data_IF_848747910003
#
_entry.id   IF_848747910003
#
_cell.length_a   1.000
_cell.length_b   1.000
_cell.length_c   1.000
_cell.angle_alpha   90.00
_cell.angle_beta   90.00
_cell.angle_gamma   90.00
#
_symmetry.space_group_name_H-M   'P 1'
#
loop_
_entity.id
_entity.type
_entity.pdbx_description
1 polymer ?
#
# COMPACT_ATOMS: atom_id res chain seq x y z
N UNK A 1 22.09 13.46 -6.39
CA UNK A 1 21.21 12.88 -6.15
C UNK A 1 20.77 11.84 -4.80
N UNK A 2 20.08 12.12 -3.62
CA UNK A 2 19.87 11.42 -2.45
C UNK A 2 20.24 10.02 -3.04
N UNK A 3 20.79 9.12 -2.21
CA UNK A 3 20.68 7.66 -2.80
C UNK A 3 19.22 7.01 -2.60
N UNK A 4 18.30 7.44 -1.97
CA UNK A 4 16.74 7.05 -2.19
C UNK A 4 16.14 7.31 -3.45
N UNK A 5 16.83 8.61 -3.70
CA UNK A 5 15.58 9.34 -4.89
C UNK A 5 16.37 8.61 -6.05
N UNK A 6 17.75 8.13 -6.18
CA UNK A 6 18.64 7.57 -7.26
C UNK A 6 17.74 6.00 -7.22
N UNK A 7 18.01 5.18 -6.43
CA UNK A 7 17.53 3.80 -6.38
C UNK A 7 15.64 3.88 -6.91
N UNK A 8 14.76 5.13 -6.53
CA UNK A 8 13.42 5.35 -6.99
C UNK A 8 13.07 5.66 -8.78
N UNK A 9 14.38 6.45 -9.15
CA UNK A 9 14.88 6.81 -10.36
C UNK A 9 15.08 5.59 -11.80
N UNK A 10 16.15 4.48 -10.86
CA UNK A 10 16.47 3.86 -11.29
C UNK A 10 15.17 2.35 -11.11
N UNK A 11 14.59 2.00 -10.81
CA UNK A 11 13.12 1.45 -10.54
C UNK A 11 12.31 2.14 -11.23
N UNK A 12 12.12 2.75 -11.42
CA UNK A 12 11.40 3.80 -12.75
C UNK A 12 11.54 3.52 -13.85
N UNK A 13 12.65 3.94 -14.20
CA UNK A 13 13.51 3.40 -15.31
C UNK A 13 13.71 1.99 -16.10
N UNK A 14 13.68 1.11 -15.35
CA UNK A 14 14.28 -0.32 -15.79
C UNK A 14 13.02 -1.11 -14.92
N UNK A 15 11.95 -0.98 -14.45
CA UNK A 15 10.65 -1.90 -14.22
C UNK A 15 10.00 -2.00 -15.46
N UNK A 16 9.38 -1.35 -16.07
CA UNK A 16 8.39 -1.09 -17.41
C UNK A 16 10.03 -1.95 -18.72
N UNK A 17 9.22 -2.42 -19.68
CA UNK A 17 10.03 -2.97 -20.63
C UNK A 17 10.23 -1.92 -21.91
N UNK A 18 9.53 -1.15 -22.08
CA UNK A 18 9.06 0.15 -22.62
C UNK A 18 10.13 1.23 -22.06
N UNK A 19 10.05 1.49 -21.01
CA UNK A 19 11.08 2.44 -20.17
C UNK A 19 12.18 2.54 -20.01
N UNK A 20 12.82 0.87 -19.82
CA UNK A 20 14.18 0.49 -19.67
C UNK A 20 14.61 0.24 -20.91
N UNK A 21 13.97 0.12 -22.15
CA UNK A 21 14.77 0.21 -23.62
C UNK A 21 15.26 1.59 -23.97
N UNK A 22 14.18 2.60 -23.65
CA UNK A 22 14.29 3.81 -23.49
C UNK A 22 15.51 4.18 -22.96
N UNK A 23 15.59 4.06 -21.55
CA UNK A 23 16.63 4.60 -20.94
C UNK A 23 17.90 4.05 -20.63
N UNK A 24 17.78 2.48 -21.42
CA UNK A 24 19.38 1.65 -21.45
C UNK A 24 19.13 1.08 -19.96
N UNK A 25 18.55 1.11 -19.02
CA UNK A 25 18.38 0.47 -17.58
C UNK A 25 17.92 -1.20 -17.70
N UNK A 26 18.15 -2.02 -17.74
CA UNK A 26 17.53 -3.20 -17.68
C UNK A 26 18.13 -3.88 -16.14
N UNK A 27 17.05 -3.83 -15.37
CA UNK A 27 17.16 -4.51 -13.83
C UNK A 27 17.03 -6.29 -14.20
N UNK A 28 17.86 -7.33 -13.84
CA UNK A 28 17.33 -8.95 -14.29
C UNK A 28 16.32 -9.61 -13.68
N UNK A 29 15.54 -10.61 -13.20
CA UNK A 29 14.73 -10.77 -12.55
C UNK A 29 15.61 -11.25 -11.20
N UNK A 30 16.70 -12.02 -11.53
CA UNK A 30 17.58 -11.97 -9.66
C UNK A 30 17.14 -10.55 -9.02
N UNK A 31 17.68 -9.46 -9.41
CA UNK A 31 17.12 -8.42 -8.87
C UNK A 31 16.26 -7.65 -8.73
N UNK A 32 15.26 -8.24 -9.56
CA UNK A 32 13.41 -7.85 -9.37
C UNK A 32 13.09 -8.39 -8.23
N UNK A 33 13.37 -9.96 -8.09
CA UNK A 33 12.98 -10.64 -6.98
C UNK A 33 13.62 -10.35 -5.45
N UNK A 34 15.01 -10.14 -5.79
CA UNK A 34 15.72 -9.36 -4.47
C UNK A 34 14.85 -7.75 -3.79
N UNK A 35 14.45 -7.08 -4.79
CA UNK A 35 13.90 -5.85 -4.30
C UNK A 35 12.34 -5.93 -3.76
N UNK A 36 11.93 -6.77 -4.60
CA UNK A 36 10.45 -7.45 -4.36
C UNK A 36 10.28 -8.02 -2.65
N UNK A 37 11.20 -8.40 -2.41
CA UNK A 37 11.45 -9.45 -0.93
C UNK A 37 11.82 -8.54 -0.08
N UNK A 38 13.09 -7.65 -0.67
CA UNK A 38 13.24 -6.40 1.03
C UNK A 38 12.41 -5.02 1.14
N UNK A 39 12.11 -4.70 0.51
CA UNK A 39 11.61 -3.75 -0.13
C UNK A 39 10.10 -2.90 0.43
N UNK A 40 9.18 -3.80 1.07
CA UNK A 40 8.54 -3.29 2.02
C UNK A 40 9.22 -3.51 3.38
N UNK A 41 10.05 -4.59 3.90
CA UNK A 41 10.95 -4.43 5.21
C UNK A 41 11.27 -3.11 5.33
N UNK A 42 12.12 -2.65 4.64
CA UNK A 42 13.51 -1.69 4.41
C UNK A 42 12.45 -0.14 4.44
N UNK A 43 11.31 -0.29 4.06
CA UNK A 43 10.22 0.54 3.87
C UNK A 43 10.15 1.23 5.86
N UNK A 44 9.61 -0.33 6.03
CA UNK A 44 9.27 -0.16 7.67
C UNK A 44 10.26 0.40 8.75
N UNK A 45 11.67 0.23 8.65
CA UNK A 45 12.52 0.23 9.03
C UNK A 45 13.70 1.18 9.19
N UNK A 46 13.31 2.14 8.24
CA UNK A 46 13.86 3.45 7.10
C UNK A 46 12.98 4.76 7.93
N UNK A 47 14.26 5.55 7.86
CA UNK A 47 13.88 7.42 8.40
C UNK A 47 12.28 7.79 7.10
N UNK A 48 11.46 8.72 7.72
CA UNK A 48 10.14 9.45 7.23
C UNK A 48 10.92 10.15 5.70
N UNK A 49 11.95 10.43 5.48
CA UNK A 49 12.14 10.81 4.20
C UNK A 49 12.67 9.74 2.99
N UNK A 50 13.37 8.89 3.80
CA UNK A 50 13.67 7.49 2.62
C UNK A 50 12.32 6.39 2.49
N UNK A 51 11.45 6.80 3.79
CA UNK A 51 9.94 5.66 3.32
C UNK A 51 9.11 6.15 2.19
N UNK A 52 8.90 7.72 2.24
CA UNK A 52 8.63 8.28 1.02
C UNK A 52 9.01 7.82 -0.40
N UNK A 53 10.29 7.57 -0.54
CA UNK A 53 10.74 6.99 -1.84
C UNK A 53 10.55 5.87 -2.06
N UNK A 54 10.57 5.14 -0.85
CA UNK A 54 10.52 3.47 -0.91
C UNK A 54 8.59 3.44 -1.08
N UNK A 55 8.35 3.79 -0.54
CA UNK A 55 6.53 3.74 -0.87
C UNK A 55 6.34 4.08 -2.04
N UNK A 56 6.82 5.47 -2.83
CA UNK A 56 6.85 5.38 -3.88
C UNK A 56 7.72 4.26 -5.23
N UNK A 57 8.56 3.91 -4.65
CA UNK A 57 8.96 2.38 -5.45
C UNK A 57 7.90 1.38 -5.54
N UNK A 58 7.52 0.75 -3.94
CA UNK A 58 6.23 -0.05 -4.30
C UNK A 58 5.51 0.69 -5.06
N UNK A 59 5.05 1.44 -5.11
CA UNK A 59 3.74 2.00 -5.99
C UNK A 59 4.01 1.73 -7.42
N UNK A 60 5.15 1.88 -7.96
CA UNK A 60 5.55 2.14 -8.80
C UNK A 60 5.89 0.41 -9.73
N UNK A 61 6.34 0.07 -9.10
CA UNK A 61 6.52 -1.59 -9.36
C UNK A 61 5.13 -2.33 -9.34
N UNK A 62 4.20 -1.78 -8.11
CA UNK A 62 3.16 -2.42 -7.80
C UNK A 62 2.28 -2.09 -9.52
N UNK A 63 2.22 -1.26 -9.98
CA UNK A 63 1.70 -1.28 -11.35
C UNK A 63 1.55 -2.30 -12.35
N UNK A 64 2.98 -2.63 -12.31
CA UNK A 64 3.09 -3.41 -13.63
C UNK A 64 3.30 -5.45 -12.85
N UNK A 65 3.29 -5.27 -11.26
CA UNK A 65 4.03 -6.53 -11.05
C UNK A 65 2.49 -6.88 -10.27
N UNK A 66 1.51 -6.53 -9.61
CA UNK A 66 0.49 -6.40 -9.19
C UNK A 66 -0.70 -7.01 -9.61
N UNK A 67 -1.09 -8.16 -8.96
CA UNK A 67 -0.87 -8.97 -8.30
C UNK A 67 -0.17 -10.41 -8.37
N UNK A 68 -0.18 -10.40 -9.56
CA UNK A 68 0.54 -11.92 -10.46
C UNK A 68 1.95 -12.52 -9.92
N UNK A 69 2.33 -11.59 -9.92
CA UNK A 69 4.58 -11.42 -9.96
C UNK A 69 4.88 -10.57 -8.53
N UNK A 70 4.11 -10.70 -7.71
CA UNK A 70 4.02 -9.90 -6.39
C UNK A 70 3.21 -10.31 -5.63
N UNK A 71 2.69 -10.98 -5.11
CA UNK A 71 1.20 -12.25 -4.34
C UNK A 71 1.59 -11.44 -2.76
N UNK A 72 3.20 -11.60 -2.39
CA UNK A 72 3.32 -11.58 -0.91
C UNK A 72 3.45 -10.33 -0.66
N UNK A 73 3.13 -8.98 -2.08
CA UNK A 73 2.89 -7.60 -1.09
C UNK A 73 2.15 -7.14 -0.27
N UNK A 74 0.65 -7.62 -0.21
CA UNK A 74 -0.83 -7.31 0.47
C UNK A 74 -0.25 -7.69 1.63
N UNK A 75 -0.09 -9.23 1.66
CA UNK A 75 0.12 -9.95 3.00
C UNK A 75 1.06 -9.11 3.53
N UNK A 76 2.51 -8.98 3.29
CA UNK A 76 3.50 -8.06 3.91
C UNK A 76 3.20 -6.54 4.20
N UNK A 77 2.17 -5.92 3.40
CA UNK A 77 1.64 -4.71 3.79
C UNK A 77 0.72 -5.13 5.21
N UNK A 78 -0.42 -6.10 5.08
CA UNK A 78 -1.25 -5.93 5.96
C UNK A 78 -0.64 -6.63 7.30
N UNK A 79 0.45 -7.46 7.55
CA UNK A 79 1.13 -7.85 9.00
C UNK A 79 1.53 -6.60 9.43
N UNK A 80 1.96 -5.39 8.89
CA UNK A 80 2.66 -4.64 9.51
C UNK A 80 1.75 -3.23 9.57
N UNK A 81 0.72 -3.59 10.04
CA UNK A 81 -1.18 -3.01 10.86
C UNK A 81 -0.83 -3.54 12.20
N UNK A 82 -0.32 -4.31 12.77
CA UNK A 82 -0.19 -4.65 14.25
C UNK A 82 1.49 -4.44 14.63
N UNK A 83 1.87 -3.03 14.14
CA UNK A 83 3.02 -2.71 14.49
C UNK A 83 2.75 -1.93 15.94
N UNK A 84 3.40 -1.62 16.56
CA UNK A 84 3.59 -0.88 18.11
C UNK A 84 4.13 0.71 17.37
N UNK A 85 4.72 0.49 16.36
CA UNK A 85 5.21 1.91 15.57
C UNK A 85 4.23 2.62 14.90
N UNK A 86 3.61 4.04 15.26
CA UNK A 86 2.48 4.27 14.45
C UNK A 86 3.31 5.06 13.43
N UNK A 87 4.10 5.16 13.34
CA UNK A 87 4.72 5.76 11.83
C UNK A 87 5.05 4.63 11.36
N UNK A 88 5.04 3.60 10.98
CA UNK A 88 5.19 2.51 10.02
C UNK A 88 3.78 2.16 10.03
N UNK A 89 3.03 1.88 10.64
CA UNK A 89 1.46 2.15 10.41
C UNK A 89 1.29 2.95 9.32
N UNK A 90 1.17 4.24 9.44
CA UNK A 90 0.85 5.02 8.84
C UNK A 90 1.64 5.15 7.10
N UNK A 91 2.63 4.97 7.15
CA UNK A 91 3.62 4.58 6.28
C UNK A 91 2.96 3.49 4.98
N UNK A 92 2.90 2.13 5.60
CA UNK A 92 2.07 1.32 5.15
C UNK A 92 0.64 1.72 5.11
N UNK A 93 -0.09 2.41 5.50
CA UNK A 93 -1.30 2.75 5.39
C UNK A 93 -1.25 3.73 3.88
N UNK A 94 -0.13 4.56 4.08
CA UNK A 94 -0.13 5.61 2.75
C UNK A 94 0.45 4.51 1.67
N UNK A 95 1.00 3.85 1.67
CA UNK A 95 1.61 2.85 0.52
C UNK A 95 0.25 1.89 -0.28
N UNK A 96 -0.33 1.28 0.70
CA UNK A 96 -1.63 0.71 0.52
C UNK A 96 -2.69 1.92 -0.31
N UNK A 97 -2.74 2.89 0.15
CA UNK A 97 -4.04 4.11 -0.34
C UNK A 97 -3.45 4.46 -1.77
N UNK A 98 -1.91 4.69 -1.82
CA UNK A 98 -1.36 4.48 -3.13
C UNK A 98 -1.44 4.11 -4.32
N UNK A 99 -1.10 2.73 -3.80
CA UNK A 99 -1.24 0.98 -5.07
C UNK A 99 -3.30 1.32 -4.91
N UNK A 100 -3.66 1.39 -4.34
CA UNK A 100 -5.45 1.36 -4.53
C UNK A 100 -5.74 2.76 -5.48
N UNK A 101 -4.95 3.65 -5.17
CA UNK A 101 -5.45 4.75 -5.99
C UNK A 101 -5.49 4.57 -7.87
N UNK A 102 -4.05 4.22 -7.88
CA UNK A 102 -3.39 3.49 -9.05
C UNK A 102 -4.34 2.74 -9.59
N UNK A 103 -5.47 1.87 -9.50
CA UNK A 103 -6.45 0.82 -9.83
C UNK A 103 -7.46 2.07 -10.39
N UNK A 104 -7.99 3.18 -9.90
CA UNK A 104 -9.23 4.31 -10.99
C UNK A 104 -8.41 4.76 -12.16
N UNK A 105 -7.13 4.81 -12.58
CA UNK A 105 -6.09 5.01 -13.77
C UNK A 105 -6.21 3.35 -14.82
N UNK A 106 -6.60 2.44 -14.48
CA UNK A 106 -6.38 1.12 -15.18
C UNK A 106 -7.42 1.16 -15.89
N UNK A 107 -7.53 0.92 -17.07
CA UNK A 107 -8.53 0.59 -17.96
C UNK A 107 -9.39 -0.35 -17.28
N UNK A 108 -10.50 -0.39 -17.42
CA UNK A 108 -11.16 -1.77 -16.44
C UNK A 108 -11.82 -3.06 -17.62
N UNK A 109 -10.89 -4.01 -16.78
CA UNK A 109 -10.55 -5.50 -17.31
C UNK A 109 -11.35 -6.19 -16.23
N UNK A 110 -11.66 -7.40 -16.65
CA UNK A 110 -11.89 -8.93 -15.71
C UNK A 110 -10.53 -8.81 -14.95
N UNK A 111 -9.55 -8.94 -15.37
CA UNK A 111 -8.33 -8.66 -14.68
C UNK A 111 -8.12 -7.37 -13.53
N UNK A 112 -8.41 -6.66 -13.85
CA UNK A 112 -8.33 -5.71 -12.79
C UNK A 112 -9.66 -5.86 -11.72
N UNK A 113 -10.68 -6.00 -11.67
CA UNK A 113 -11.85 -6.41 -10.84
C UNK A 113 -11.35 -7.96 -10.24
N UNK A 114 -10.20 -8.46 -10.67
CA UNK A 114 -9.50 -10.00 -10.12
C UNK A 114 -8.31 -9.33 -8.52
N UNK A 115 -8.05 -8.90 -9.62
CA UNK A 115 -7.05 -7.79 -8.51
C UNK A 115 -7.61 -6.98 -7.14
N UNK A 116 -8.35 -6.12 -7.51
CA UNK A 116 -9.59 -5.51 -6.41
C UNK A 116 -10.18 -6.52 -5.37
N UNK A 117 -10.75 -7.71 -5.96
CA UNK A 117 -11.40 -8.58 -5.30
C UNK A 117 -10.49 -9.34 -4.39
N UNK A 118 -9.11 -9.83 -4.54
CA UNK A 118 -7.86 -10.12 -4.16
C UNK A 118 -7.55 -9.01 -2.63
N UNK A 119 -7.65 -7.92 -3.26
CA UNK A 119 -6.90 -6.75 -2.27
C UNK A 119 -7.53 -6.49 -1.26
N UNK A 120 -9.40 -6.55 -1.70
CA UNK A 120 -10.42 -6.55 -0.68
C UNK A 120 -10.48 -7.45 0.25
N UNK A 121 -10.69 -8.75 -0.22
CA UNK A 121 -10.68 -10.36 0.50
C UNK A 121 -9.49 -10.29 1.76
N UNK A 122 -8.63 -9.49 1.26
CA UNK A 122 -7.04 -9.66 1.93
C UNK A 122 -7.07 -8.29 3.78
N UNK A 123 -7.73 -7.22 2.90
CA UNK A 123 -7.33 -6.22 3.84
C UNK A 123 -8.73 -5.45 3.97
N UNK A 124 -10.01 -6.36 4.30
CA UNK A 124 -11.00 -5.69 5.26
C UNK A 124 -10.90 -6.03 6.38
N UNK A 125 -10.81 -7.17 6.70
CA UNK A 125 -10.72 -7.77 8.44
C UNK A 125 -9.63 -6.70 8.76
N UNK A 126 -8.33 -6.65 8.40
CA UNK A 126 -7.08 -6.02 9.00
C UNK A 126 -7.46 -4.72 9.22
N UNK A 127 -8.37 -4.06 8.12
CA UNK A 127 -8.92 -2.43 8.30
C UNK A 127 -9.27 -2.30 9.67
N UNK A 128 -10.35 -3.21 9.57
CA UNK A 128 -11.53 -3.17 10.56
C UNK A 128 -10.81 -3.26 12.01
N UNK A 129 -10.24 -4.03 12.24
CA UNK A 129 -9.36 -4.44 13.00
C UNK A 129 -8.36 -3.28 13.98
N UNK A 130 -7.94 -2.73 12.88
CA UNK A 130 -7.11 -1.56 13.14
C UNK A 130 -7.64 -0.58 13.21
N UNK A 131 -9.39 -0.46 12.74
CA UNK A 131 -10.17 1.19 13.24
C UNK A 131 -10.19 0.75 14.48
N UNK A 132 -10.80 -0.59 14.75
CA UNK A 132 -11.42 -0.84 16.43
C UNK A 132 -10.20 -0.34 17.11
N UNK A 133 -9.11 -0.77 17.22
CA UNK A 133 -7.77 -0.80 17.94
C UNK A 133 -7.38 0.97 18.19
N UNK A 134 -7.47 1.63 16.78
CA UNK A 134 -7.09 2.98 16.85
C UNK A 134 -8.10 3.72 17.61
N UNK A 135 -9.50 3.66 17.56
CA UNK A 135 -10.65 4.25 18.23
C UNK A 135 -10.38 3.80 19.36
N UNK A 136 -10.35 3.11 20.21
CA UNK A 136 -9.74 2.83 21.78
C UNK A 136 -8.94 3.31 21.72
N UNK A 137 -7.60 3.43 21.43
CA UNK A 137 -6.39 4.43 21.99
C UNK A 137 -6.52 5.73 21.37
N UNK A 138 -7.29 6.52 20.69
CA UNK A 138 -7.84 7.84 20.86
C UNK A 138 -8.57 8.20 22.28
N UNK A 139 -9.32 7.10 22.61
CA UNK A 139 -10.12 7.55 23.82
C UNK A 139 -9.36 7.24 25.07
N UNK A 140 -8.14 6.17 24.76
CA UNK A 140 -7.49 6.69 26.26
C UNK A 140 -5.71 7.45 26.33
N UNK A 141 -6.14 8.23 24.81
CA UNK A 141 -5.12 9.14 24.85
C UNK A 141 -5.27 10.67 24.94
N UNK A 142 -6.57 10.62 25.42
CA UNK A 142 -7.50 11.93 24.93
C UNK A 142 -6.34 13.39 25.53
N UNK A 143 -5.61 13.10 26.36
CA UNK A 143 -4.68 13.86 26.73
C UNK A 143 -3.07 14.17 26.25
N UNK A 144 -2.94 13.70 24.90
CA UNK A 144 -1.76 13.43 24.57
C UNK A 144 -1.59 14.06 23.34
N UNK A 145 -1.66 15.20 23.14
CA UNK A 145 -1.70 16.06 21.88
C UNK A 145 -0.53 15.31 20.36
N UNK A 146 0.55 15.07 20.93
CA UNK A 146 1.25 14.63 19.79
C UNK A 146 1.01 13.23 19.55
N UNK A 147 0.60 12.24 20.32
CA UNK A 147 0.56 11.06 20.25
C UNK A 147 -1.31 10.64 19.22
N UNK A 148 -1.95 11.67 19.35
CA UNK A 148 -3.29 12.14 18.73
C UNK A 148 -2.89 12.04 17.29
N UNK A 149 -2.08 12.95 17.12
CA UNK A 149 -1.70 13.45 15.22
C UNK A 149 -1.58 12.23 14.53
N UNK A 150 -0.63 11.46 14.64
CA UNK A 150 -0.25 10.19 13.95
C UNK A 150 -1.51 9.43 13.81
N UNK A 151 -2.76 9.22 15.31
CA UNK A 151 -3.46 8.34 15.18
C UNK A 151 -4.84 8.99 14.18
N UNK A 152 -4.90 10.26 14.73
CA UNK A 152 -6.03 10.63 13.38
C UNK A 152 -5.69 10.54 11.87
N UNK A 153 -4.59 10.68 11.83
CA UNK A 153 -3.97 10.62 10.28
C UNK A 153 -4.01 8.93 9.93
N UNK A 154 -3.71 8.04 11.16
CA UNK A 154 -4.03 6.62 10.58
C UNK A 154 -5.64 6.33 10.12
N UNK A 155 -6.77 7.23 11.01
CA UNK A 155 -7.93 7.02 11.09
C UNK A 155 -8.12 7.69 9.55
N UNK A 156 -7.82 8.88 9.38
CA UNK A 156 -7.76 9.17 7.53
C UNK A 156 -7.50 8.24 6.78
N UNK A 157 -6.68 7.73 6.99
CA UNK A 157 -5.83 6.70 5.97
C UNK A 157 -7.33 5.39 5.77
N UNK A 158 -7.58 5.11 6.39
CA UNK A 158 -8.27 3.98 7.00
C UNK A 158 -9.66 4.29 6.15
N UNK A 159 -10.24 5.72 6.25
CA UNK A 159 -11.42 5.65 5.88
C UNK A 159 -11.04 6.34 3.89
N UNK A 160 -9.99 6.73 3.71
CA UNK A 160 -9.65 6.90 2.39
C UNK A 160 -9.96 5.65 1.67
N UNK A 161 -8.92 4.24 2.22
CA UNK A 161 -8.69 3.69 1.41
C UNK A 161 -10.30 2.40 1.55
N UNK A 162 -10.93 2.36 2.86
CA UNK A 162 -12.40 2.24 2.64
C UNK A 162 -13.38 2.36 1.70
N UNK A 163 -13.32 4.21 0.84
CA UNK A 163 -13.93 4.71 0.51
C UNK A 163 -13.41 4.39 -0.45
N UNK A 164 -12.27 4.42 -1.40
CA UNK A 164 -11.85 3.70 -2.14
C UNK A 164 -12.46 2.26 -2.95
N UNK A 165 -12.72 1.37 -1.94
CA UNK A 165 -12.60 0.06 -1.63
C UNK A 165 -14.14 -0.26 -2.18
N UNK A 166 -14.97 0.71 -1.52
CA UNK A 166 -16.56 1.32 -2.19
C UNK A 166 -16.62 1.21 -3.11
N UNK A 167 -16.14 2.47 -3.77
CA UNK A 167 -16.17 3.19 -4.69
C UNK A 167 -15.68 2.81 -6.11
N UNK A 168 -14.68 1.65 -5.83
CA UNK A 168 -14.03 0.90 -6.97
C UNK A 168 -15.40 0.27 -8.21
N UNK A 169 -16.60 0.11 -7.62
CA UNK A 169 -17.50 -0.54 -8.35
C UNK A 169 -18.86 -0.12 -7.59
N UNK A 170 -19.14 0.41 -8.88
CA UNK A 170 -21.20 0.55 -8.28
C UNK A 170 -22.16 -0.27 -8.47
N UNK A 171 -21.90 -1.26 -9.75
CA UNK A 171 -23.09 -2.11 -10.19
C UNK A 171 -23.14 -3.52 -10.34
N UNK A 172 -21.65 -4.02 -9.26
CA UNK A 172 -21.36 -5.84 -9.31
C UNK A 172 -21.39 -6.07 -7.89
N UNK A 173 -21.15 -5.15 -7.30
CA UNK A 173 -20.99 -5.89 -5.49
C UNK A 173 -22.28 -5.54 -4.82
N UNK A 174 -23.16 -6.28 -4.44
CA UNK A 174 -24.09 -6.11 -3.86
C UNK A 174 -23.66 -5.85 -2.19
N UNK A 175 -24.60 -5.14 -1.36
CA UNK A 175 -23.89 -4.96 0.32
C UNK A 175 -23.71 -6.51 0.53
N UNK A 176 -24.47 -7.44 0.64
CA UNK A 176 -23.76 -9.09 0.75
C UNK A 176 -22.45 -9.37 0.73
N UNK A 177 -21.67 -8.67 -0.25
CA UNK A 177 -20.20 -8.98 -0.24
C UNK A 177 -19.21 -7.61 0.21
N UNK A 178 -19.77 -6.48 0.55
CA UNK A 178 -18.88 -5.52 1.54
C UNK A 178 -19.15 -5.40 3.19
N UNK A 179 -20.62 -5.85 3.61
CA UNK A 179 -20.69 -6.17 4.69
C UNK A 179 -19.67 -6.95 5.49
N UNK A 180 -18.96 -6.01 6.73
CA UNK A 180 -17.78 -6.45 7.47
C UNK A 180 -18.97 -7.50 8.56
N UNK A 181 -18.97 -8.51 8.27
CA UNK A 181 -19.46 -9.79 8.96
C UNK A 181 -18.78 -9.95 10.21
N UNK A 182 -19.80 -9.55 11.13
CA UNK A 182 -19.60 -9.51 13.13
C UNK A 182 -18.88 -10.90 13.44
#
# INVERSE_FOLDING_TARGET
>A
TPPAVHFKNTVKKGWDFEDAKENGINIDESERQTIKTHLVQLMCTTPPLIQVQLSESISLIAKTDYYTNWQNLLPELVQQFNSTDQAVVNGVLKTANAIFKSFRYVQRSDDLYRVILYTLNGIQAPLLALLKQTGQSIQALQNDAMQLKPRFETLRLIFRIAFRCVNVNPHRFTPSQIIFSD
#
